data_IF_900162930985
#
_entry.id   IF_900162930985
#
_cell.length_a   1.000
_cell.length_b   1.000
_cell.length_c   1.000
_cell.angle_alpha   90.00
_cell.angle_beta   90.00
_cell.angle_gamma   90.00
#
_symmetry.space_group_name_H-M   'P 1'
#
loop_
_entity.id
_entity.type
_entity.pdbx_description
1 polymer ?
#
# COMPACT_ATOMS: atom_id res chain seq x y z
N UNK A 1 -13.72 -3.38 1.33
CA UNK A 1 -14.76 -4.12 0.05
C UNK A 1 -15.35 -5.13 0.86
N UNK A 2 -16.57 -5.50 1.08
CA UNK A 2 -17.61 -6.38 1.92
C UNK A 2 -17.87 -7.51 0.50
N UNK A 3 -17.53 -8.84 1.38
CA UNK A 3 -17.73 -10.14 0.24
C UNK A 3 -18.32 -11.08 1.02
N UNK A 4 -20.04 -11.13 1.10
CA UNK A 4 -20.68 -12.04 1.30
C UNK A 4 -20.66 -13.30 0.75
N UNK A 5 -20.29 -14.45 1.76
CA UNK A 5 -19.77 -15.92 1.36
C UNK A 5 -21.50 -16.16 0.96
N UNK A 6 -21.45 -17.44 0.25
CA UNK A 6 -22.69 -17.97 -0.01
C UNK A 6 -24.09 -17.39 0.33
N UNK A 7 -23.92 -16.02 0.31
CA UNK A 7 -25.29 -15.09 0.17
C UNK A 7 -26.61 -15.85 -0.61
N UNK A 8 -26.41 -16.01 -1.57
CA UNK A 8 -27.53 -16.75 -2.08
C UNK A 8 -28.66 -18.23 -1.51
N UNK A 9 -27.87 -18.79 -0.35
CA UNK A 9 -28.51 -19.71 0.03
C UNK A 9 -28.77 -19.41 1.77
N UNK A 10 -27.72 -17.82 2.22
CA UNK A 10 -28.14 -17.52 3.08
C UNK A 10 -28.23 -16.04 3.31
N UNK A 11 -29.84 -15.72 3.19
CA UNK A 11 -30.12 -14.54 3.19
C UNK A 11 -29.61 -13.48 4.18
N UNK A 12 -29.31 -13.97 5.58
CA UNK A 12 -29.13 -12.78 6.53
C UNK A 12 -27.33 -12.45 6.83
N UNK A 13 -26.83 -13.34 5.70
CA UNK A 13 -24.89 -13.12 5.60
C UNK A 13 -26.04 -11.51 4.66
N UNK A 14 -25.97 -11.38 3.25
CA UNK A 14 -26.42 -10.25 2.79
C UNK A 14 -26.87 -9.40 3.96
N UNK A 15 -27.89 -8.97 4.58
CA UNK A 15 -28.79 -8.40 5.30
C UNK A 15 -27.47 -7.77 6.26
N UNK A 16 -26.95 -8.71 7.16
CA UNK A 16 -25.56 -7.88 8.21
C UNK A 16 -24.52 -7.43 6.99
N UNK A 17 -24.01 -7.86 6.10
CA UNK A 17 -23.20 -7.07 5.41
C UNK A 17 -23.90 -5.62 4.94
N UNK A 18 -25.02 -5.59 4.83
CA UNK A 18 -25.64 -4.31 4.12
C UNK A 18 -25.28 -3.82 5.40
N UNK A 19 -26.01 -4.15 6.88
CA UNK A 19 -25.61 -3.47 7.86
C UNK A 19 -24.11 -2.81 8.35
N UNK A 20 -23.47 -3.64 8.41
CA UNK A 20 -22.42 -3.50 8.56
C UNK A 20 -21.73 -2.19 7.05
N UNK A 21 -22.25 -2.41 6.05
CA UNK A 21 -21.63 -1.48 5.12
C UNK A 21 -22.49 -0.07 5.40
N UNK A 22 -23.55 0.16 6.16
CA UNK A 22 -24.19 1.15 6.45
C UNK A 22 -23.30 2.25 7.76
N UNK A 23 -23.07 1.02 8.83
CA UNK A 23 -22.28 1.11 9.36
C UNK A 23 -21.02 2.57 9.42
N UNK A 24 -20.01 1.30 9.14
CA UNK A 24 -18.64 1.69 8.37
C UNK A 24 -18.86 3.10 7.97
N UNK A 25 -19.82 2.77 6.88
CA UNK A 25 -20.41 4.30 5.63
C UNK A 25 -20.42 5.85 6.65
N UNK A 26 -21.22 5.24 7.67
CA UNK A 26 -21.45 6.42 8.77
C UNK A 26 -20.48 6.38 9.70
N UNK A 27 -19.57 5.62 9.66
CA UNK A 27 -18.19 5.61 10.93
C UNK A 27 -16.98 7.14 9.57
N UNK A 28 -17.09 7.10 8.18
CA UNK A 28 -16.49 7.79 7.38
C UNK A 28 -15.55 6.81 6.41
N UNK A 29 -16.08 5.81 6.77
CA UNK A 29 -14.80 4.75 6.13
C UNK A 29 -15.67 4.54 4.23
N UNK A 30 -15.04 4.65 2.99
CA UNK A 30 -15.19 4.56 2.26
C UNK A 30 -15.27 2.98 1.99
N UNK A 31 -16.53 2.47 1.67
CA UNK A 31 -16.93 1.02 1.34
C UNK A 31 -17.51 0.53 0.39
N UNK A 32 -17.40 -0.64 -0.38
CA UNK A 32 -18.24 -1.47 -1.59
C UNK A 32 -19.18 -2.62 -0.64
N UNK A 33 -20.15 -2.78 -0.98
CA UNK A 33 -20.26 -4.22 -0.98
C UNK A 33 -20.57 -5.27 -2.26
N UNK A 34 -19.79 -6.27 -2.55
CA UNK A 34 -19.54 -6.90 -3.41
C UNK A 34 -20.71 -8.05 -3.45
N UNK A 35 -22.05 -8.22 -3.41
CA UNK A 35 -22.98 -9.31 -3.66
C UNK A 35 -23.46 -9.72 -4.78
N UNK A 36 -22.51 -9.32 -6.17
CA UNK A 36 -22.14 -10.28 -7.85
C UNK A 36 -22.08 -11.63 -7.71
N UNK A 37 -22.93 -12.09 -8.41
CA UNK A 37 -22.50 -13.34 -9.01
C UNK A 37 -21.10 -14.19 -8.92
N UNK A 38 -20.16 -13.53 -9.18
CA UNK A 38 -18.64 -13.58 -9.22
C UNK A 38 -18.31 -14.53 -8.17
N UNK A 39 -16.77 -15.26 -8.34
CA UNK A 39 -16.47 -16.21 -8.20
C UNK A 39 -15.55 -15.54 -7.13
N UNK A 40 -15.39 -16.48 -5.93
CA UNK A 40 -14.65 -15.78 -4.54
C UNK A 40 -13.77 -15.21 -5.21
N UNK A 41 -12.60 -16.25 -5.83
CA UNK A 41 -11.17 -16.01 -6.42
C UNK A 41 -11.67 -14.96 -7.59
N UNK A 42 -12.33 -14.64 -8.43
CA UNK A 42 -12.40 -13.34 -8.90
C UNK A 42 -12.48 -12.19 -8.08
N UNK A 43 -13.06 -11.85 -7.11
CA UNK A 43 -13.71 -11.15 -6.40
C UNK A 43 -12.20 -10.66 -5.38
N UNK A 44 -11.62 -11.80 -5.26
CA UNK A 44 -9.82 -11.57 -4.38
C UNK A 44 -9.22 -10.37 -5.51
N UNK A 45 -9.19 -11.51 -6.15
CA UNK A 45 -7.55 -10.95 -7.65
C UNK A 45 -8.48 -9.46 -8.13
N UNK A 46 -9.64 -9.01 -8.26
CA UNK A 46 -9.93 -7.62 -8.43
C UNK A 46 -9.78 -6.24 -7.71
N UNK A 47 -10.02 -6.82 -6.20
CA UNK A 47 -9.77 -5.98 -5.41
C UNK A 47 -8.54 -5.67 -5.13
N UNK A 48 -7.99 -6.64 -5.10
CA UNK A 48 -6.23 -6.82 -5.31
C UNK A 48 -5.11 -6.16 -5.91
N UNK A 49 -5.90 -5.86 -7.48
CA UNK A 49 -5.47 -5.47 -8.30
C UNK A 49 -5.82 -3.96 -8.27
N UNK A 50 -7.35 -3.31 -7.59
CA UNK A 50 -7.66 -2.39 -7.50
C UNK A 50 -6.86 -1.46 -6.11
N UNK A 51 -6.20 -2.41 -5.52
CA UNK A 51 -5.63 -1.63 -3.76
C UNK A 51 -6.26 -1.67 -2.98
N UNK A 52 -7.66 -2.11 -3.10
CA UNK A 52 -8.52 -2.21 -1.97
C UNK A 52 -7.71 -2.83 -0.37
N UNK A 53 -7.04 -2.01 0.29
CA UNK A 53 -6.34 -1.97 1.55
C UNK A 53 -7.41 -3.19 2.54
N UNK A 54 -8.33 -3.53 2.50
CA UNK A 54 -9.40 -4.65 3.23
C UNK A 54 -9.80 -5.40 2.80
N UNK A 55 -10.14 -6.74 2.42
CA UNK A 55 -11.22 -7.27 2.48
C UNK A 55 -11.88 -7.81 3.51
N UNK A 56 -12.87 -7.66 3.63
CA UNK A 56 -14.15 -7.69 4.51
C UNK A 56 -14.80 -9.58 4.47
N UNK A 57 -14.47 -10.78 4.54
CA UNK A 57 -15.31 -12.23 4.36
C UNK A 57 -16.52 -12.17 5.46
N UNK A 58 -17.49 -12.54 4.65
CA UNK A 58 -18.59 -12.78 5.63
C UNK A 58 -19.06 -14.03 5.09
N UNK A 59 -19.32 -14.70 6.06
CA UNK A 59 -19.90 -16.66 5.87
C UNK A 59 -20.91 -16.83 6.74
N UNK A 60 -21.66 -17.61 6.64
CA UNK A 60 -22.76 -17.98 7.38
C UNK A 60 -22.09 -18.32 8.84
N UNK A 61 -20.86 -19.13 9.10
CA UNK A 61 -20.01 -19.54 10.10
C UNK A 61 -19.67 -18.32 10.78
N UNK A 62 -19.01 -17.27 10.34
CA UNK A 62 -18.82 -16.49 10.92
C UNK A 62 -19.72 -15.61 11.40
N UNK A 63 -20.79 -15.55 10.89
CA UNK A 63 -21.87 -14.85 11.48
C UNK A 63 -23.08 -15.34 12.25
N UNK A 64 -22.76 -16.69 12.91
CA UNK A 64 -23.44 -17.36 13.71
C UNK A 64 -22.51 -17.32 14.97
N UNK A 65 -21.16 -16.99 14.84
CA UNK A 65 -19.58 -16.59 15.90
C UNK A 65 -20.17 -15.27 15.95
N UNK A 66 -20.68 -14.27 15.16
CA UNK A 66 -20.72 -12.95 15.55
C UNK A 66 -19.22 -12.00 15.23
N UNK A 67 -18.95 -12.84 14.13
CA UNK A 67 -17.39 -12.60 13.81
C UNK A 67 -17.64 -12.15 11.71
N UNK A 68 -16.17 -11.60 11.63
CA UNK A 68 -16.13 -11.61 10.46
C UNK A 68 -14.78 -11.99 9.92
N UNK A 69 -13.99 -12.23 8.86
CA UNK A 69 -13.00 -12.58 8.24
C UNK A 69 -12.07 -10.60 7.70
N UNK A 70 -11.17 -10.25 7.97
CA UNK A 70 -10.12 -9.16 7.51
C UNK A 70 -9.72 -9.87 7.03
N UNK A 71 -9.18 -9.34 5.64
CA UNK A 71 -7.86 -9.91 5.06
C UNK A 71 -7.29 -8.69 4.59
N UNK A 72 -6.05 -8.28 5.34
CA UNK A 72 -5.18 -7.30 4.79
C UNK A 72 -4.18 -7.38 3.47
N UNK A 73 -4.16 -6.48 2.06
CA UNK A 73 -3.84 -6.37 1.62
C UNK A 73 -2.35 -6.43 1.51
N UNK A 74 -1.86 -5.84 2.56
CA UNK A 74 -0.21 -5.09 2.40
C UNK A 74 0.30 -6.68 2.54
N UNK A 75 0.32 -7.21 3.23
CA UNK A 75 0.99 -8.47 3.82
C UNK A 75 0.13 -10.16 3.61
N UNK A 76 -1.19 -9.79 3.54
CA UNK A 76 -2.01 -11.06 3.22
C UNK A 76 -2.79 -11.89 4.83
N UNK A 77 -2.37 -11.23 5.60
CA UNK A 77 -2.93 -11.40 6.92
C UNK A 77 -4.48 -11.14 7.22
N UNK A 78 -4.90 -12.89 7.65
CA UNK A 78 -6.46 -12.63 8.31
C UNK A 78 -6.49 -12.74 9.27
N UNK A 79 -7.16 -11.44 9.78
CA UNK A 79 -7.66 -11.73 11.22
C UNK A 79 -9.23 -11.80 11.21
N UNK A 80 -9.56 -12.24 12.71
CA UNK A 80 -11.18 -12.79 13.05
C UNK A 80 -11.35 -11.62 13.79
N UNK A 81 -12.33 -10.63 13.01
CA UNK A 81 -12.46 -9.32 14.12
C UNK A 81 -14.54 -9.73 14.81
N UNK A 82 -14.53 -9.05 15.79
CA UNK A 82 -16.33 -8.81 15.99
C UNK A 82 -16.96 -8.45 14.61
N UNK A 83 -18.36 -8.37 14.32
CA UNK A 83 -18.92 -7.60 13.58
C UNK A 83 -19.78 -6.26 14.79
N UNK A 84 -19.66 -6.55 16.20
CA UNK A 84 -20.06 -5.43 16.82
C UNK A 84 -18.89 -4.43 17.53
N UNK A 85 -18.90 -3.00 16.71
CA UNK A 85 -17.66 -2.51 17.09
C UNK A 85 -17.07 -3.06 15.84
N UNK A 86 -17.44 -2.99 14.85
CA UNK A 86 -16.27 -3.31 13.77
C UNK A 86 -15.74 -2.20 12.97
N UNK A 87 -16.39 -0.83 13.01
CA UNK A 87 -15.99 0.33 12.21
C UNK A 87 -14.79 0.83 13.23
N UNK A 88 -14.34 0.66 14.32
CA UNK A 88 -13.27 0.78 15.05
C UNK A 88 -12.28 0.22 14.59
N UNK A 89 -12.06 -0.93 14.63
CA UNK A 89 -11.41 -2.23 14.21
C UNK A 89 -10.77 -2.17 13.08
N UNK A 90 -11.78 -1.88 11.80
CA UNK A 90 -11.41 -1.42 10.48
C UNK A 90 -10.73 -0.28 10.39
N UNK A 91 -10.77 1.29 11.45
CA UNK A 91 -10.25 2.53 11.28
C UNK A 91 -8.78 2.27 11.52
N UNK A 92 -8.77 1.21 12.84
CA UNK A 92 -7.14 1.22 13.69
C UNK A 92 -6.58 0.08 12.56
N UNK A 93 -7.06 -0.63 11.66
CA UNK A 93 -6.35 -1.16 10.28
C UNK A 93 -6.13 -0.73 9.57
N UNK A 94 -6.99 0.22 9.34
CA UNK A 94 -6.66 1.15 7.95
C UNK A 94 -5.09 1.99 8.25
N UNK A 95 -5.10 2.37 9.12
CA UNK A 95 -4.22 3.05 10.44
C UNK A 95 -3.08 2.42 10.32
N UNK A 96 -3.04 1.25 10.57
CA UNK A 96 -2.38 0.09 10.77
C UNK A 96 -1.15 0.06 9.52
N UNK A 97 -2.42 -0.32 8.16
CA UNK A 97 -1.28 -0.69 7.03
C UNK A 97 -0.86 0.27 6.20
N UNK A 98 -1.66 2.10 6.33
CA UNK A 98 -1.11 3.16 6.16
C UNK A 98 0.68 3.07 6.59
N UNK A 99 0.83 2.78 7.98
CA UNK A 99 2.27 3.18 8.84
C UNK A 99 2.98 2.15 8.36
N UNK A 100 2.41 0.92 7.62
CA UNK A 100 3.59 -0.17 7.91
C UNK A 100 3.91 -0.16 6.45
N UNK A 101 2.67 0.57 4.93
CA UNK A 101 3.07 0.82 3.90
C UNK A 101 3.85 1.81 3.61
N UNK A 102 4.12 2.80 4.66
CA UNK A 102 4.99 3.77 4.65
C UNK A 102 6.06 3.98 5.16
N UNK A 103 6.30 2.86 6.12
CA UNK A 103 7.71 2.54 6.78
C UNK A 103 8.58 1.42 5.61
N UNK A 104 7.67 0.83 5.71
CA UNK A 104 8.00 0.30 4.34
C UNK A 104 9.01 0.90 3.07
N UNK A 105 7.87 1.89 2.55
CA UNK A 105 8.26 2.94 1.65
C UNK A 105 9.90 3.95 2.06
N UNK A 106 9.65 4.27 2.72
CA UNK A 106 11.10 5.39 3.91
C UNK A 106 11.93 3.80 3.54
N UNK A 107 12.29 2.85 4.58
CA UNK A 107 12.98 1.92 4.30
C UNK A 107 13.91 1.72 3.02
N UNK A 108 13.05 1.29 2.16
CA UNK A 108 13.29 1.24 0.82
C UNK A 108 14.25 2.08 0.18
N UNK A 109 13.68 3.39 0.36
CA UNK A 109 14.21 4.67 0.20
C UNK A 109 15.66 5.17 0.46
N UNK A 110 15.84 4.44 2.02
CA UNK A 110 17.41 4.51 2.53
C UNK A 110 17.99 3.71 1.66
N UNK A 111 17.64 2.39 2.08
CA UNK A 111 18.64 1.45 1.60
C UNK A 111 19.19 1.32 0.27
N UNK A 112 18.41 2.22 -0.60
CA UNK A 112 18.61 2.78 -2.04
C UNK A 112 19.15 3.99 -2.38
N UNK A 113 19.38 4.50 -1.36
CA UNK A 113 20.03 6.09 -1.61
C UNK A 113 21.73 5.99 -1.23
N UNK A 114 22.44 6.41 -1.45
CA UNK A 114 24.16 6.16 -1.25
C UNK A 114 24.74 7.82 -1.70
N UNK A 115 24.95 7.92 -0.70
CA UNK A 115 26.13 9.46 -0.30
C UNK A 115 27.64 8.63 -1.52
N UNK A 116 27.48 9.33 -2.57
CA UNK A 116 28.63 9.34 -3.63
C UNK A 116 29.36 10.67 -3.67
N UNK A 117 30.46 10.27 -3.60
CA UNK A 117 31.71 11.70 -3.88
C UNK A 117 32.25 11.67 -5.64
N UNK A 118 31.94 10.57 -6.62
CA UNK A 118 32.88 10.48 -7.56
C UNK A 118 31.74 10.21 -8.37
N UNK A 119 32.32 10.59 -9.95
CA UNK A 119 32.04 9.78 -10.83
C UNK A 119 31.63 8.36 -11.05
N UNK A 120 33.16 7.84 -10.89
CA UNK A 120 32.78 6.65 -11.22
C UNK A 120 31.94 5.70 -10.06
N UNK A 121 32.65 5.98 -9.13
CA UNK A 121 31.18 5.55 -8.09
C UNK A 121 29.59 5.62 -8.27
N UNK A 122 29.26 6.57 -9.07
CA UNK A 122 27.97 6.76 -9.22
C UNK A 122 27.83 5.78 -10.86
N UNK A 123 28.81 5.66 -11.79
CA UNK A 123 29.02 4.40 -12.70
C UNK A 123 28.85 3.06 -12.12
N UNK A 124 29.36 2.89 -10.90
CA UNK A 124 29.32 1.53 -10.51
C UNK A 124 27.96 1.36 -9.90
N UNK A 125 27.58 2.54 -9.32
CA UNK A 125 25.97 1.70 -8.83
C UNK A 125 24.81 1.89 -9.68
N UNK A 126 25.29 2.95 -10.71
CA UNK A 126 23.97 2.84 -11.74
C UNK A 126 24.10 1.41 -12.31
N UNK A 127 25.28 0.89 -12.71
CA UNK A 127 25.37 -0.54 -13.52
C UNK A 127 24.92 -1.38 -12.41
N UNK A 128 25.42 -1.09 -11.39
CA UNK A 128 24.95 -2.65 -10.12
C UNK A 128 23.72 -2.81 -9.39
N UNK A 129 23.67 -1.96 -8.49
CA UNK A 129 22.26 -1.97 -7.47
C UNK A 129 21.37 -1.45 -8.02
N UNK A 130 21.81 -0.08 -8.64
CA UNK A 130 20.90 0.95 -8.91
C UNK A 130 20.35 1.87 -8.04
N UNK A 131 19.48 2.35 -8.19
CA UNK A 131 18.93 3.44 -7.06
C UNK A 131 19.17 4.97 -6.80
N UNK A 132 19.22 5.34 -6.35
CA UNK A 132 19.41 7.24 -5.84
C UNK A 132 20.90 7.34 -5.66
N UNK A 133 21.89 8.22 -6.57
CA UNK A 133 22.96 8.54 -5.44
C UNK A 133 22.46 9.93 -5.19
N UNK A 134 23.01 10.81 -4.12
CA UNK A 134 22.98 11.91 -3.35
C UNK A 134 24.46 12.18 -3.71
N UNK A 135 24.54 13.45 -4.65
CA UNK A 135 26.21 13.90 -4.67
C UNK A 135 26.01 15.40 -5.09
N UNK A 136 27.46 16.23 -4.62
CA UNK A 136 27.13 16.96 -5.01
C UNK A 136 26.99 17.50 -6.81
N UNK A 137 26.65 18.90 -7.10
CA UNK A 137 26.46 19.50 -8.02
C UNK A 137 27.21 20.54 -7.84
N UNK A 138 27.65 21.08 -9.37
CA UNK A 138 28.46 22.20 -9.72
C UNK A 138 27.60 23.74 -9.69
N UNK A 139 26.03 23.31 -10.37
CA UNK A 139 25.43 23.76 -10.91
C UNK A 139 25.40 24.17 -12.40
N UNK A 140 25.98 23.74 -13.26
CA UNK A 140 26.18 23.61 -14.39
C UNK A 140 25.58 22.45 -15.21
N UNK A 141 24.78 22.78 -16.28
CA UNK A 141 23.77 22.17 -17.16
C UNK A 141 25.11 21.07 -17.87
N UNK A 142 26.29 21.83 -18.19
CA UNK A 142 26.83 21.02 -18.98
C UNK A 142 27.83 19.46 -17.56
N UNK A 143 27.64 19.90 -17.05
CA UNK A 143 28.44 18.71 -16.23
C UNK A 143 27.18 17.77 -15.97
N UNK A 144 25.53 18.53 -15.18
CA UNK A 144 24.86 16.95 -15.73
C UNK A 144 24.71 16.59 -17.08
N UNK A 145 24.82 16.74 -18.16
CA UNK A 145 24.64 16.27 -19.29
C UNK A 145 25.58 15.12 -19.65
N UNK A 146 26.99 15.83 -18.93
CA UNK A 146 27.94 14.84 -19.07
C UNK A 146 27.79 13.21 -18.36
N UNK A 147 26.83 13.70 -17.09
CA UNK A 147 27.12 12.92 -16.37
C UNK A 147 25.52 11.58 -16.53
N UNK A 148 24.78 12.35 -17.37
CA UNK A 148 24.01 11.18 -18.31
C UNK A 148 24.78 10.39 -19.28
N UNK A 149 25.78 10.91 -19.80
CA UNK A 149 26.06 10.34 -20.92
C UNK A 149 26.73 9.52 -20.46
N UNK A 150 27.97 9.99 -19.03
CA UNK A 150 29.07 8.57 -18.93
C UNK A 150 28.40 7.91 -17.85
N UNK A 151 27.51 7.92 -17.21
CA UNK A 151 27.07 6.94 -16.01
C UNK A 151 25.70 6.73 -16.32
N UNK A 152 24.94 6.48 -16.98
CA UNK A 152 23.48 6.68 -17.55
C UNK A 152 22.84 7.37 -16.97
N UNK A 153 22.38 8.19 -15.79
CA UNK A 153 22.02 8.58 -14.65
C UNK A 153 21.36 10.19 -15.27
N UNK A 154 20.55 10.80 -14.40
CA UNK A 154 19.67 11.97 -14.29
C UNK A 154 19.51 12.37 -13.13
N UNK A 155 19.56 13.80 -12.54
CA UNK A 155 19.62 14.30 -12.05
C UNK A 155 17.79 14.09 -11.34
N UNK A 156 17.58 14.29 -10.32
CA UNK A 156 16.48 14.24 -10.26
C UNK A 156 15.45 15.34 -9.16
N UNK A 157 15.95 15.96 -7.93
CA UNK A 157 15.68 17.21 -7.11
C UNK A 157 16.94 17.59 -6.37
N UNK A 158 17.03 18.58 -5.97
CA UNK A 158 17.82 19.56 -5.03
C UNK A 158 17.16 19.58 -3.78
N UNK A 159 17.73 19.01 -2.67
CA UNK A 159 17.14 18.46 -0.94
C UNK A 159 17.00 20.28 -0.77
N UNK A 160 15.41 20.40 -0.36
CA UNK A 160 15.22 21.89 0.50
C UNK A 160 16.18 22.32 1.58
N UNK A 161 16.63 21.41 2.40
CA UNK A 161 18.03 21.84 3.41
C UNK A 161 19.43 20.75 2.52
N UNK A 162 20.88 21.62 2.50
CA UNK A 162 21.53 21.54 1.74
C UNK A 162 22.89 21.38 2.40
N UNK A 163 23.70 20.06 2.61
CA UNK A 163 24.64 20.30 3.38
C UNK A 163 25.76 20.86 2.28
N UNK A 164 25.80 22.22 2.65
CA UNK A 164 26.56 22.58 1.98
C UNK A 164 27.13 22.61 0.57
N UNK A 165 28.01 23.99 0.07
CA UNK A 165 28.08 24.24 -1.66
C UNK A 165 29.45 23.50 -2.15
N UNK A 166 29.49 23.05 -3.01
CA UNK A 166 30.43 22.75 -4.24
C UNK A 166 31.27 21.72 -3.48
N UNK A 167 31.83 20.72 -4.78
CA UNK A 167 32.80 20.19 -4.92
C UNK A 167 33.56 20.90 -5.95
#
# INVERSE_FOLDING_TARGET
VIVPIAAHKNPEVLETAKAMMSSLVAAGVRVKLDDSDQSMGWKCAEYEMRGVPIRMELGPRDLAEGNCCLVRRDNGEKVTAKIEGIENEVKTLLDTIHDNMYAAAEKNLEDNTFDLKTVDEVKEMAAGRGGFARTKWCGSLKCELKMKEVAGVSSRCMPLKQSGTTG
#
